data_IF_138223533782
#
_entry.id   IF_138223533782
#
_cell.length_a   1.000
_cell.length_b   1.000
_cell.length_c   1.000
_cell.angle_alpha   90.00
_cell.angle_beta   90.00
_cell.angle_gamma   90.00
#
_symmetry.space_group_name_H-M   'P 1'
#
loop_
_entity.id
_entity.type
_entity.pdbx_description
1 polymer ?
#
# COMPACT_ATOMS: atom_id res chain seq x y z
N UNK A 1 -37.61 11.96 -1.16
CA UNK A 1 -36.49 11.47 -1.20
C UNK A 1 -36.02 10.05 -1.46
N UNK A 2 -35.02 9.78 -2.12
CA UNK A 2 -35.01 8.49 -2.44
C UNK A 2 -33.77 8.04 -0.81
N UNK A 3 -34.35 7.44 -0.48
CA UNK A 3 -33.91 7.15 0.84
C UNK A 3 -32.39 5.89 0.30
N UNK A 4 -33.00 5.22 -0.75
CA UNK A 4 -31.64 4.37 -0.87
C UNK A 4 -30.19 5.29 -1.28
N UNK A 5 -30.40 6.61 -2.57
CA UNK A 5 -29.41 7.27 -2.75
C UNK A 5 -28.90 8.02 -1.38
N UNK A 6 -29.72 7.97 -0.49
CA UNK A 6 -29.07 8.40 1.00
C UNK A 6 -28.45 7.38 1.18
N UNK A 7 -29.04 6.46 1.56
CA UNK A 7 -28.36 5.23 2.28
C UNK A 7 -26.65 5.13 1.19
N UNK A 8 -26.62 5.05 0.11
CA UNK A 8 -25.54 5.13 -0.80
C UNK A 8 -24.21 5.85 -0.51
N UNK A 9 -25.24 7.24 -0.77
CA UNK A 9 -23.84 8.58 0.11
C UNK A 9 -23.33 8.49 1.09
N UNK A 10 -24.38 8.40 2.38
CA UNK A 10 -23.74 7.66 3.76
C UNK A 10 -23.01 6.51 4.03
N UNK A 11 -23.43 5.65 3.05
CA UNK A 11 -22.10 4.70 2.82
C UNK A 11 -21.01 4.90 2.20
N UNK A 12 -20.41 6.23 1.32
CA UNK A 12 -19.14 6.11 0.56
C UNK A 12 -18.96 7.15 1.34
N UNK A 13 -19.23 8.20 2.17
CA UNK A 13 -18.49 8.76 3.12
C UNK A 13 -18.58 8.47 4.25
N UNK A 14 -18.49 7.05 4.63
CA UNK A 14 -18.13 5.95 5.64
C UNK A 14 -17.06 5.02 5.23
N UNK A 15 -16.99 4.95 3.84
CA UNK A 15 -15.76 4.31 2.99
C UNK A 15 -14.40 5.63 2.94
N UNK A 16 -15.06 6.58 2.61
CA UNK A 16 -14.16 7.79 2.42
C UNK A 16 -13.64 8.31 4.29
N UNK A 17 -14.20 8.25 4.97
CA UNK A 17 -13.44 8.54 6.16
C UNK A 17 -12.19 7.26 6.80
N UNK A 18 -12.86 5.53 6.21
CA UNK A 18 -11.62 4.62 6.96
C UNK A 18 -10.56 5.13 5.68
N UNK A 19 -10.71 5.56 4.59
CA UNK A 19 -9.64 5.77 3.75
C UNK A 19 -8.67 6.51 4.11
N UNK A 20 -9.48 7.63 4.91
CA UNK A 20 -8.77 8.95 6.05
C UNK A 20 -7.76 8.21 6.72
N UNK A 21 -8.37 7.68 7.48
CA UNK A 21 -7.82 6.87 8.81
C UNK A 21 -6.67 5.97 8.26
N UNK A 22 -6.96 5.25 7.36
CA UNK A 22 -5.65 4.17 6.96
C UNK A 22 -4.61 4.90 6.17
N UNK A 23 -5.22 6.05 5.27
CA UNK A 23 -3.97 6.87 4.94
C UNK A 23 -2.81 7.49 6.24
N UNK A 24 -3.91 8.03 7.14
CA UNK A 24 -3.19 8.87 8.38
C UNK A 24 -2.19 7.55 9.04
N UNK A 25 -2.40 6.51 9.23
CA UNK A 25 -1.59 5.15 9.88
C UNK A 25 -0.63 4.87 8.91
N UNK A 26 -0.80 4.89 7.61
CA UNK A 26 -0.05 4.82 6.34
C UNK A 26 1.00 5.82 6.58
N UNK A 27 1.14 7.06 7.02
CA UNK A 27 2.08 7.79 7.04
C UNK A 27 2.98 8.41 8.74
N UNK A 28 2.19 7.50 9.82
CA UNK A 28 2.76 7.06 10.62
C UNK A 28 3.39 5.96 10.61
N UNK A 29 3.73 5.10 9.72
CA UNK A 29 3.47 3.58 9.55
C UNK A 29 5.10 4.41 8.94
N UNK A 30 5.26 4.94 7.75
CA UNK A 30 6.15 5.47 7.27
C UNK A 30 7.23 6.56 7.90
N UNK A 31 6.66 7.11 9.06
CA UNK A 31 7.62 7.73 10.32
C UNK A 31 8.30 6.76 11.11
N UNK A 32 7.94 5.92 11.36
CA UNK A 32 8.55 4.91 12.27
C UNK A 32 7.45 4.74 13.88
N UNK A 33 5.99 5.39 13.60
CA UNK A 33 5.38 5.70 14.62
C UNK A 33 4.94 4.97 15.09
N UNK A 34 3.41 4.04 13.71
CA UNK A 34 2.99 2.45 13.39
C UNK A 34 3.62 1.57 13.32
N UNK A 35 2.79 0.40 13.82
CA UNK A 35 3.71 -1.02 14.02
C UNK A 35 3.08 -1.23 12.43
N UNK A 36 3.72 -2.45 12.16
CA UNK A 36 3.47 -3.01 10.56
C UNK A 36 2.04 -3.65 11.20
N UNK A 37 2.08 -4.47 11.95
CA UNK A 37 0.70 -4.61 12.23
C UNK A 37 -0.41 -3.93 12.78
N UNK A 38 -0.41 -2.61 13.04
CA UNK A 38 -1.49 -1.73 13.00
C UNK A 38 -1.80 -1.13 11.67
N UNK A 39 -0.52 -1.18 10.46
CA UNK A 39 -1.14 -0.53 9.34
C UNK A 39 -1.39 -2.44 8.28
N UNK A 40 -1.21 -3.05 8.56
CA UNK A 40 -1.95 -4.41 8.07
C UNK A 40 -3.45 -4.67 8.35
N UNK A 41 -3.76 -4.70 9.57
CA UNK A 41 -5.22 -4.47 10.27
C UNK A 41 -6.16 -3.51 9.93
N UNK A 42 -5.65 -2.11 9.48
CA UNK A 42 -5.83 -0.36 9.01
C UNK A 42 -6.62 -0.98 7.55
N UNK A 43 -5.34 -1.92 6.89
CA UNK A 43 -5.76 -2.14 5.65
C UNK A 43 -7.09 -3.65 5.40
N UNK A 44 -7.05 -4.43 6.30
CA UNK A 44 -7.74 -5.43 5.99
C UNK A 44 -8.75 -4.60 6.54
N UNK A 45 -9.11 -3.87 7.18
CA UNK A 45 -10.72 -3.24 7.93
C UNK A 45 -11.39 -2.54 6.58
N UNK A 46 -10.54 -1.71 5.89
CA UNK A 46 -10.85 -0.96 4.59
C UNK A 46 -10.98 -2.08 3.46
N UNK A 47 -10.30 -3.12 3.33
CA UNK A 47 -10.97 -4.46 2.67
C UNK A 47 -12.45 -4.75 2.87
N UNK A 48 -12.88 -5.19 4.20
CA UNK A 48 -13.97 -5.22 4.51
C UNK A 48 -14.87 -4.33 4.42
N UNK A 49 -14.70 -2.82 4.98
CA UNK A 49 -15.39 -1.95 4.58
C UNK A 49 -15.85 -2.09 2.88
N UNK A 50 -15.38 -2.27 1.94
CA UNK A 50 -15.55 -1.86 0.39
C UNK A 50 -15.95 -3.03 0.13
N UNK A 51 -15.63 -4.66 1.18
CA UNK A 51 -16.63 -5.59 0.32
C UNK A 51 -18.03 -5.63 1.21
N UNK A 52 -18.63 -4.77 2.36
CA UNK A 52 -19.56 -4.77 2.56
C UNK A 52 -20.73 -3.34 1.97
N UNK A 53 -19.92 -2.68 1.38
CA UNK A 53 -20.60 -1.60 0.56
C UNK A 53 -20.94 -1.73 -1.02
N UNK A 54 -20.10 -2.77 -1.17
CA UNK A 54 -20.14 -3.19 -2.45
C UNK A 54 -21.57 -3.58 -2.93
N UNK A 55 -22.44 -4.22 -2.10
CA UNK A 55 -23.92 -4.75 -2.58
C UNK A 55 -24.74 -3.02 -2.97
N UNK A 56 -24.80 -2.05 -1.94
CA UNK A 56 -25.59 -0.97 -1.66
C UNK A 56 -24.51 -0.12 -2.62
N UNK A 57 -23.79 0.32 -2.91
CA UNK A 57 -22.70 1.17 -4.07
C UNK A 57 -23.18 0.54 -5.50
N UNK A 58 -23.30 -0.77 -5.79
CA UNK A 58 -23.93 -1.50 -7.05
C UNK A 58 -24.75 -0.99 -7.61
N UNK A 59 -26.07 -1.32 -6.38
CA UNK A 59 -27.24 -0.62 -6.37
C UNK A 59 -27.57 0.60 -6.78
N UNK A 60 -27.23 1.57 -6.07
CA UNK A 60 -26.96 2.81 -6.15
C UNK A 60 -25.72 3.86 -7.19
N UNK A 61 -25.79 2.87 -8.65
CA UNK A 61 -24.22 3.77 -8.96
C UNK A 61 -24.29 5.10 -9.72
N UNK A 62 -25.38 5.18 -10.35
CA UNK A 62 -25.96 5.81 -11.48
C UNK A 62 -26.63 7.20 -10.73
N UNK A 63 -26.43 6.90 -10.09
CA UNK A 63 -27.29 7.73 -8.66
C UNK A 63 -26.23 8.26 -7.19
N UNK A 64 -24.81 8.01 -7.25
CA UNK A 64 -23.88 8.76 -6.13
C UNK A 64 -23.06 9.72 -7.32
N UNK A 65 -22.94 10.61 -5.94
CA UNK A 65 -22.94 12.02 -6.40
C UNK A 65 -21.38 12.03 -6.91
N UNK A 66 -20.87 12.05 -8.17
CA UNK A 66 -19.63 12.52 -8.92
C UNK A 66 -18.34 13.30 -8.11
N UNK A 67 -18.85 14.16 -6.97
CA UNK A 67 -17.56 14.47 -6.54
C UNK A 67 -16.95 13.76 -5.19
N UNK A 68 -17.60 13.00 -4.71
CA UNK A 68 -17.62 11.83 -3.73
C UNK A 68 -16.96 10.89 -4.41
N UNK A 69 -17.10 10.06 -5.27
CA UNK A 69 -16.26 9.44 -6.71
C UNK A 69 -15.42 9.92 -6.91
N UNK A 70 -15.10 10.91 -7.18
CA UNK A 70 -13.84 11.95 -7.60
C UNK A 70 -12.82 11.38 -6.32
N UNK A 71 -13.36 12.03 -5.31
CA UNK A 71 -12.50 12.36 -3.91
C UNK A 71 -12.50 10.78 -3.68
N UNK A 72 -12.74 9.75 -3.96
CA UNK A 72 -12.63 8.26 -3.46
C UNK A 72 -11.77 7.95 -3.86
N UNK A 73 -11.58 7.95 -5.51
CA UNK A 73 -10.63 7.74 -6.26
C UNK A 73 -8.75 8.47 -5.85
N UNK A 74 -9.21 9.64 -5.76
CA UNK A 74 -7.93 10.46 -5.58
C UNK A 74 -7.29 9.98 -4.15
N UNK A 75 -7.90 9.49 -3.18
CA UNK A 75 -7.36 8.93 -2.04
C UNK A 75 -6.83 7.64 -1.96
N UNK A 76 -7.80 6.64 -2.78
CA UNK A 76 -7.10 5.13 -3.45
C UNK A 76 -5.80 5.66 -4.38
N UNK A 77 -5.75 6.37 -5.21
CA UNK A 77 -4.51 6.87 -5.79
C UNK A 77 -3.71 7.02 -5.17
N UNK A 78 -3.03 8.21 -4.11
CA UNK A 78 -2.40 8.57 -3.38
C UNK A 78 -1.70 7.13 -2.21
N UNK A 79 -3.56 6.42 -1.77
CA UNK A 79 -2.67 5.06 -1.17
C UNK A 79 -1.91 4.25 -2.07
N UNK A 80 -2.19 4.21 -3.41
CA UNK A 80 -1.47 3.29 -4.29
C UNK A 80 0.27 3.95 -4.16
N UNK A 81 -0.13 4.92 -4.16
CA UNK A 81 1.43 6.00 -4.11
C UNK A 81 2.32 5.91 -3.01
N UNK A 82 1.52 6.01 -2.01
CA UNK A 82 2.63 5.77 -0.53
C UNK A 82 2.85 4.45 -0.24
N UNK A 83 1.95 3.29 -1.00
CA UNK A 83 2.27 2.25 -0.87
C UNK A 83 3.73 1.65 -2.03
N UNK A 84 3.96 2.10 -2.99
CA UNK A 84 4.95 2.32 -3.92
C UNK A 84 6.10 2.39 -3.17
N UNK A 85 5.96 3.85 -2.78
CA UNK A 85 7.10 4.41 -2.41
C UNK A 85 7.69 3.99 -1.13
N UNK A 86 6.97 3.25 -0.17
CA UNK A 86 6.88 2.59 0.97
C UNK A 86 7.75 1.07 0.35
N UNK A 87 7.64 0.56 -0.91
CA UNK A 87 8.09 -0.87 -1.35
C UNK A 87 8.79 -0.65 -1.70
N UNK A 88 9.53 0.82 -2.36
CA UNK A 88 11.09 0.97 -3.45
C UNK A 88 12.03 1.48 -1.75
N UNK A 89 11.57 1.85 -0.88
CA UNK A 89 12.32 2.35 0.34
C UNK A 89 12.57 1.04 0.75
N UNK A 90 12.01 0.09 1.47
CA UNK A 90 12.04 -1.23 1.91
C UNK A 90 13.01 -1.45 0.47
N UNK A 91 13.05 -2.43 -0.77
CA UNK A 91 14.09 -2.34 -1.58
C UNK A 91 15.36 -1.90 -1.53
N UNK A 92 15.67 -0.78 -1.75
CA UNK A 92 16.70 -0.15 -1.01
C UNK A 92 17.37 -0.48 0.24
N UNK A 93 16.55 0.03 0.82
CA UNK A 93 16.97 -0.70 2.79
C UNK A 93 17.71 -2.28 2.52
N UNK A 94 16.97 -3.04 2.23
CA UNK A 94 17.48 -4.40 1.92
C UNK A 94 18.84 -4.23 0.65
N UNK A 95 18.96 -3.69 0.01
CA UNK A 95 19.88 -3.60 -0.77
C UNK A 95 21.18 -3.16 -0.28
N UNK A 96 20.76 -1.98 0.51
CA UNK A 96 22.45 -1.27 1.61
C UNK A 96 22.18 -2.71 2.37
N UNK A 97 21.61 -3.37 3.12
CA UNK A 97 21.65 -4.10 4.51
C UNK A 97 22.32 -5.43 3.70
N UNK A 98 22.20 -5.72 2.42
CA UNK A 98 22.79 -6.88 1.52
C UNK A 98 23.42 -6.66 0.85
N UNK A 99 25.02 -5.88 1.10
CA UNK A 99 25.92 -6.04 0.24
C UNK A 99 26.57 -7.16 -0.93
N UNK A 100 25.83 -7.36 -2.04
CA UNK A 100 26.27 -8.48 -2.92
C UNK A 100 27.78 -8.63 -2.99
N UNK A 101 28.40 -7.51 -2.25
CA UNK A 101 30.22 -7.75 -2.11
C UNK A 101 30.72 -8.94 -1.41
N UNK A 102 29.70 -9.61 -0.53
CA UNK A 102 30.49 -10.53 0.21
C UNK A 102 30.53 -11.83 -0.65
N UNK A 103 28.88 -12.00 -1.56
CA UNK A 103 29.01 -13.28 -2.62
C UNK A 103 30.32 -12.70 -3.89
N UNK A 104 30.41 -11.56 -4.49
CA UNK A 104 31.30 -10.82 -4.99
C UNK A 104 32.84 -11.36 -5.19
N UNK A 105 33.29 -10.75 -3.70
CA UNK A 105 34.46 -11.26 -3.06
C UNK A 105 34.79 -12.77 -3.16
N UNK A 106 33.73 -13.50 -2.87
CA UNK A 106 33.98 -15.18 -2.39
C UNK A 106 34.23 -15.84 -4.06
N UNK A 107 33.38 -15.39 -4.90
CA UNK A 107 33.51 -15.62 -6.37
C UNK A 107 34.87 -15.03 -7.22
N UNK A 108 35.43 -13.67 -6.79
CA UNK A 108 36.79 -13.57 -7.21
C UNK A 108 38.25 -14.25 -6.42
N UNK A 109 38.11 -14.88 -5.27
CA UNK A 109 38.29 -15.47 -4.53
C UNK A 109 38.94 -16.82 -5.40
N UNK A 110 37.52 -17.76 -5.57
CA UNK A 110 37.59 -18.98 -6.40
C UNK A 110 38.23 -18.27 -8.28
N UNK A 111 38.47 -17.35 -8.51
CA UNK A 111 38.86 -17.05 -9.78
C UNK A 111 40.25 -17.15 -9.75
N UNK A 112 40.25 -15.86 -8.69
CA UNK A 112 42.31 -15.78 -8.32
C UNK A 112 42.92 -17.39 -8.18
N UNK A 113 42.43 -18.58 -7.80
CA UNK A 113 43.01 -19.47 -7.76
C UNK A 113 42.89 -20.69 -8.75
N UNK A 114 42.96 -19.83 -10.12
CA UNK A 114 43.44 -20.53 -11.56
C UNK A 114 44.92 -20.60 -11.86
N UNK A 115 45.26 -21.76 -12.30
CA UNK A 115 46.67 -22.26 -11.89
C UNK A 115 47.69 -21.68 -12.13
N UNK A 116 48.42 -21.43 -11.31
CA UNK A 116 50.44 -20.94 -11.51
C UNK A 116 50.73 -22.37 -12.16
N UNK A 117 50.59 -22.59 -12.93
CA UNK A 117 51.64 -23.31 -13.64
C UNK A 117 52.77 -22.02 -14.49
N UNK A 118 53.81 -22.23 -13.52
CA UNK A 118 55.25 -21.86 -13.78
C UNK A 118 55.63 -22.76 -14.75
N UNK A 119 56.07 -22.55 -15.87
CA UNK A 119 57.06 -22.83 -16.59
C UNK A 119 58.37 -22.44 -15.73
#
# INVERSE_FOLDING_TARGET
MDAAADDATATLQALLRQLDDVLNVTVQHASGEASVESLTTACASLAQAFLRARATLQASRDRLPAPLLQRMQAKLQTLHELHARLNAQTRAALAALWPQDALDAYAQLGRQAGPRTRW
#
